data_IF_099726214100
#
_entry.id   IF_099726214100
#
_cell.length_a   1.000
_cell.length_b   1.000
_cell.length_c   1.000
_cell.angle_alpha   90.00
_cell.angle_beta   90.00
_cell.angle_gamma   90.00
#
_symmetry.space_group_name_H-M   'P 1'
#
loop_
_entity.id
_entity.type
_entity.pdbx_description
1 polymer ?
#
# COMPACT_ATOMS: atom_id res chain seq x y z
N UNK A 1 -59.16 -32.44 -54.27
CA UNK A 1 -59.76 -33.20 -53.56
C UNK A 1 -57.95 -33.98 -53.57
N UNK A 2 -57.83 -34.57 -52.18
CA UNK A 2 -56.48 -35.38 -52.18
C UNK A 2 -55.23 -35.54 -52.65
N UNK A 3 -54.53 -34.80 -51.81
CA UNK A 3 -53.38 -35.12 -51.01
C UNK A 3 -52.43 -36.28 -51.85
N UNK A 4 -50.97 -36.14 -52.44
CA UNK A 4 -50.05 -36.89 -52.71
C UNK A 4 -49.58 -37.16 -51.30
N UNK A 5 -48.37 -38.15 -51.05
CA UNK A 5 -46.99 -38.08 -51.50
C UNK A 5 -47.04 -39.35 -50.92
N UNK A 6 -45.88 -40.25 -52.30
CA UNK A 6 -44.71 -40.27 -52.39
C UNK A 6 -43.81 -40.95 -50.89
N UNK A 7 -43.28 -41.86 -51.17
CA UNK A 7 -41.91 -42.40 -51.01
C UNK A 7 -40.82 -42.32 -51.67
N UNK A 8 -39.49 -41.87 -51.03
CA UNK A 8 -38.06 -42.96 -51.44
C UNK A 8 -36.92 -41.87 -50.63
N UNK A 9 -36.13 -42.75 -50.74
CA UNK A 9 -34.86 -42.17 -49.25
C UNK A 9 -34.20 -41.60 -50.11
N UNK A 10 -33.09 -40.45 -49.73
CA UNK A 10 -31.73 -40.02 -50.06
C UNK A 10 -30.68 -39.94 -49.15
N UNK A 11 -30.19 -40.55 -48.91
CA UNK A 11 -28.67 -40.33 -47.86
C UNK A 11 -27.93 -39.27 -48.03
N UNK A 12 -27.97 -38.26 -47.17
CA UNK A 12 -26.62 -36.84 -47.63
C UNK A 12 -26.04 -37.03 -46.36
N UNK A 13 -25.12 -36.88 -46.15
CA UNK A 13 -24.08 -36.03 -45.11
C UNK A 13 -24.24 -34.74 -44.95
N UNK A 14 -24.63 -34.27 -43.94
CA UNK A 14 -24.53 -32.84 -43.50
C UNK A 14 -24.39 -33.14 -41.72
N UNK A 15 -22.85 -32.76 -41.49
CA UNK A 15 -22.22 -32.41 -40.01
C UNK A 15 -23.03 -31.58 -39.15
N UNK A 16 -23.12 -32.01 -38.01
CA UNK A 16 -23.68 -31.07 -37.06
C UNK A 16 -22.19 -31.53 -35.72
N UNK A 17 -22.09 -30.00 -35.58
CA UNK A 17 -20.88 -29.95 -34.65
C UNK A 17 -21.82 -29.76 -32.95
N UNK A 18 -21.67 -31.31 -32.04
CA UNK A 18 -21.76 -30.70 -30.66
C UNK A 18 -20.96 -30.17 -30.11
N UNK A 19 -21.56 -28.92 -29.87
CA UNK A 19 -20.83 -28.15 -28.96
C UNK A 19 -21.11 -28.16 -27.09
N UNK A 20 -20.15 -28.98 -26.78
CA UNK A 20 -20.04 -29.17 -25.87
C UNK A 20 -19.73 -27.52 -25.23
N UNK A 21 -20.99 -26.97 -24.98
CA UNK A 21 -21.19 -26.00 -23.53
C UNK A 21 -20.68 -26.61 -22.45
N UNK A 22 -19.08 -26.06 -22.60
CA UNK A 22 -19.05 -26.41 -21.03
C UNK A 22 -19.31 -25.01 -20.70
N UNK A 23 -20.26 -24.71 -19.34
CA UNK A 23 -20.39 -23.87 -18.73
C UNK A 23 -19.43 -22.62 -18.27
N UNK A 24 -19.67 -21.86 -18.07
CA UNK A 24 -18.64 -20.63 -18.06
C UNK A 24 -18.33 -21.03 -16.08
N UNK A 25 -16.81 -21.09 -15.84
CA UNK A 25 -16.53 -20.84 -14.43
C UNK A 25 -17.52 -19.93 -14.09
N UNK A 26 -18.41 -19.90 -13.45
CA UNK A 26 -19.14 -18.79 -12.20
C UNK A 26 -17.66 -18.59 -11.62
N UNK A 27 -17.42 -17.28 -12.19
CA UNK A 27 -16.45 -16.45 -10.64
C UNK A 27 -16.82 -16.97 -9.32
N UNK A 28 -15.90 -17.37 -8.46
CA UNK A 28 -15.89 -17.29 -7.06
C UNK A 28 -16.33 -15.91 -6.44
N UNK A 29 -17.71 -15.81 -6.40
CA UNK A 29 -18.64 -14.49 -5.60
C UNK A 29 -17.77 -14.57 -4.60
N UNK A 30 -16.91 -14.25 -3.76
CA UNK A 30 -16.64 -13.96 -2.67
C UNK A 30 -17.80 -13.31 -1.53
N UNK A 31 -18.25 -14.04 -0.93
CA UNK A 31 -19.55 -13.84 -0.04
C UNK A 31 -18.66 -12.59 0.63
N UNK A 32 -19.82 -11.36 0.53
CA UNK A 32 -19.40 -10.42 0.89
C UNK A 32 -19.63 -10.81 2.94
N UNK A 33 -18.98 -11.08 3.66
CA UNK A 33 -18.53 -11.15 4.86
C UNK A 33 -18.62 -9.48 5.66
N UNK A 34 -20.11 -9.76 6.38
CA UNK A 34 -20.66 -8.21 6.63
C UNK A 34 -19.85 -8.27 8.01
N UNK A 35 -18.93 -8.75 8.87
CA UNK A 35 -18.15 -8.92 9.83
C UNK A 35 -17.40 -7.82 9.84
N UNK A 36 -17.53 -6.81 10.46
CA UNK A 36 -16.77 -5.82 10.28
C UNK A 36 -15.71 -5.97 11.17
N UNK A 37 -14.11 -5.94 10.63
CA UNK A 37 -12.79 -6.35 10.80
C UNK A 37 -12.33 -5.32 11.92
N UNK A 38 -11.64 -5.82 12.69
CA UNK A 38 -10.46 -4.91 13.54
C UNK A 38 -9.49 -5.44 14.05
N UNK A 39 -8.39 -4.81 13.07
CA UNK A 39 -7.02 -5.26 13.38
C UNK A 39 -6.61 -3.57 13.11
N UNK A 40 -4.79 -3.89 13.30
CA UNK A 40 -4.12 -2.81 13.76
C UNK A 40 -2.69 -3.32 13.21
N UNK A 41 -2.66 -2.39 11.79
CA UNK A 41 -1.46 -2.53 11.01
C UNK A 41 -0.67 -1.05 11.40
N UNK A 42 0.95 -1.57 11.96
CA UNK A 42 1.74 -0.66 12.32
C UNK A 42 2.85 -0.68 11.92
N UNK A 43 3.85 0.66 11.93
CA UNK A 43 4.79 0.44 11.24
C UNK A 43 6.00 -0.73 11.77
N UNK A 44 7.14 -1.73 10.89
CA UNK A 44 8.10 -1.72 11.14
C UNK A 44 9.03 -1.55 11.99
N UNK A 45 9.26 -1.75 13.21
CA UNK A 45 9.76 -0.67 14.34
C UNK A 45 11.32 -1.71 14.25
N UNK A 46 12.13 -0.99 14.63
CA UNK A 46 13.60 -1.61 14.87
C UNK A 46 13.33 -2.89 16.56
N UNK A 47 14.35 -3.51 16.48
CA UNK A 47 14.23 -4.74 17.35
C UNK A 47 14.19 -4.54 18.77
N UNK A 48 14.15 -3.17 19.53
CA UNK A 48 14.04 -2.58 20.46
C UNK A 48 12.25 -2.30 21.23
N UNK A 49 11.73 -1.76 20.31
CA UNK A 49 10.62 -1.43 20.04
C UNK A 49 9.82 -2.93 19.69
N UNK A 50 8.32 -2.21 20.76
CA UNK A 50 7.27 -3.79 20.75
C UNK A 50 6.02 -2.96 20.38
N UNK A 51 4.78 -3.67 19.01
CA UNK A 51 3.30 -3.40 19.01
C UNK A 51 2.96 -3.42 20.39
N UNK A 52 2.09 -2.49 21.25
CA UNK A 52 0.70 -2.68 21.64
C UNK A 52 -0.48 -3.82 21.12
N UNK A 53 -0.86 -4.45 22.21
CA UNK A 53 -2.18 -5.42 21.65
C UNK A 53 -2.05 -5.43 20.06
N UNK A 54 -2.47 -6.54 19.57
CA UNK A 54 -3.14 -7.13 18.30
C UNK A 54 -2.78 -6.03 17.14
N UNK A 55 -1.63 -5.26 17.13
CA UNK A 55 -1.13 -4.76 16.15
C UNK A 55 -0.06 -5.85 15.74
N UNK A 56 -0.07 -5.90 14.77
CA UNK A 56 1.55 -6.40 13.79
C UNK A 56 2.08 -5.21 12.64
N UNK A 57 3.36 -5.52 12.30
CA UNK A 57 3.56 -4.76 10.94
C UNK A 57 4.29 -5.63 10.12
N UNK A 58 4.74 -5.74 9.25
CA UNK A 58 5.81 -6.39 8.56
C UNK A 58 6.56 -6.30 7.59
N UNK A 59 6.39 -6.06 6.49
CA UNK A 59 7.48 -5.44 5.55
C UNK A 59 7.00 -4.28 4.54
N UNK A 60 7.64 -3.47 4.12
CA UNK A 60 7.16 -2.19 3.89
C UNK A 60 8.13 -1.41 2.95
N UNK A 61 7.81 -1.89 1.69
CA UNK A 61 8.44 -1.46 0.58
C UNK A 61 7.99 -0.04 0.05
N UNK A 62 9.33 0.99 0.23
CA UNK A 62 8.66 2.21 0.44
C UNK A 62 9.15 2.81 -1.42
N UNK A 63 8.65 3.86 -1.30
CA UNK A 63 9.40 4.66 -2.62
C UNK A 63 9.18 6.25 -2.06
N UNK A 64 10.14 7.04 -2.35
CA UNK A 64 10.00 8.45 -1.80
C UNK A 64 10.77 9.28 -2.96
N UNK A 65 10.12 10.40 -2.68
CA UNK A 65 9.94 11.55 -4.18
C UNK A 65 11.23 12.54 -3.59
N UNK A 66 12.41 12.20 -4.22
CA UNK A 66 13.48 13.07 -3.59
C UNK A 66 13.46 14.66 -3.81
N UNK A 67 14.20 15.72 -3.30
CA UNK A 67 13.84 17.16 -3.43
C UNK A 67 14.57 17.92 -2.19
N UNK A 68 15.85 18.41 -2.75
CA UNK A 68 16.20 19.47 -1.70
C UNK A 68 15.87 20.82 -1.53
N UNK A 69 14.83 21.45 -1.86
CA UNK A 69 14.15 22.34 -1.42
C UNK A 69 13.57 22.55 -0.59
N UNK A 70 13.69 23.62 -0.08
CA UNK A 70 12.80 23.99 1.49
C UNK A 70 11.25 23.82 1.37
N UNK A 71 11.07 23.52 2.44
CA UNK A 71 9.75 23.06 2.32
C UNK A 71 9.06 21.70 1.69
N UNK A 72 9.85 21.24 1.16
CA UNK A 72 9.81 20.00 -0.06
C UNK A 72 9.28 18.51 1.08
N UNK A 73 9.50 18.81 2.77
CA UNK A 73 8.47 17.92 2.90
C UNK A 73 7.41 18.11 3.75
N UNK A 74 7.34 19.45 3.67
CA UNK A 74 6.11 20.05 4.58
C UNK A 74 4.65 20.61 3.25
N UNK A 75 5.10 20.37 2.00
CA UNK A 75 4.22 20.82 1.12
C UNK A 75 4.11 20.03 -0.27
N UNK A 76 3.51 18.28 -0.46
CA UNK A 76 3.90 18.42 -1.76
C UNK A 76 2.66 17.14 -1.49
N UNK A 77 1.87 16.85 -2.74
CA UNK A 77 0.94 16.39 -3.88
C UNK A 77 1.53 14.93 -4.21
N UNK A 78 0.92 14.12 -4.10
CA UNK A 78 1.05 12.55 -4.92
C UNK A 78 0.02 12.33 -5.88
N UNK A 79 0.14 12.11 -6.80
CA UNK A 79 -1.02 11.97 -7.78
C UNK A 79 -1.19 10.80 -8.30
N UNK A 80 -1.87 9.43 -7.66
CA UNK A 80 -1.97 8.10 -7.76
C UNK A 80 -3.40 7.70 -8.95
N UNK A 81 -2.76 6.72 -9.74
CA UNK A 81 -4.39 5.64 -9.66
C UNK A 81 -4.48 4.35 -8.85
N UNK A 82 -5.65 4.22 -8.12
CA UNK A 82 -5.83 3.17 -7.82
C UNK A 82 -5.71 1.79 -8.22
N UNK A 83 -5.48 1.02 -7.73
CA UNK A 83 -5.35 -0.69 -8.72
C UNK A 83 -6.90 -0.47 -8.70
N UNK A 84 -7.06 -1.89 -9.88
CA UNK A 84 -8.25 -2.23 -9.48
C UNK A 84 -8.41 -3.85 -10.07
N UNK A 85 -8.95 -4.61 -9.49
CA UNK A 85 -9.44 -5.87 -9.14
C UNK A 85 -9.00 -6.38 -10.66
N UNK A 86 -8.69 -7.49 -10.73
CA UNK A 86 -8.46 -8.55 -12.25
C UNK A 86 -8.87 -10.41 -11.67
N UNK A 87 -8.49 -11.13 -11.84
CA UNK A 87 -8.76 -12.25 -11.45
C UNK A 87 -7.88 -13.00 -10.06
N UNK A 88 -7.39 -12.09 -9.35
CA UNK A 88 -6.86 -11.60 -7.97
C UNK A 88 -7.52 -10.29 -7.75
N UNK A 89 -8.12 -10.26 -6.40
CA UNK A 89 -8.17 -8.95 -5.81
C UNK A 89 -7.07 -8.19 -5.48
N UNK A 90 -6.93 -6.77 -5.64
CA UNK A 90 -6.15 -6.42 -4.80
C UNK A 90 -5.73 -6.64 -3.29
N UNK A 91 -6.63 -6.63 -2.34
CA UNK A 91 -6.80 -7.14 -1.12
C UNK A 91 -6.10 -8.46 -0.88
N UNK A 92 -5.65 -9.07 -1.59
CA UNK A 92 -5.14 -10.75 -1.54
C UNK A 92 -3.57 -10.29 -1.49
N UNK A 93 -2.94 -9.48 -1.64
CA UNK A 93 -1.40 -9.08 -1.96
C UNK A 93 -1.04 -8.36 -0.62
N UNK A 94 -1.98 -7.78 -0.09
CA UNK A 94 -1.82 -7.05 1.04
C UNK A 94 -3.12 -6.27 1.73
N UNK A 95 -2.91 -6.12 2.94
CA UNK A 95 -4.60 -5.03 3.70
C UNK A 95 -4.52 -3.85 3.39
N UNK A 96 -3.70 -3.51 3.23
CA UNK A 96 -3.28 -1.71 2.37
C UNK A 96 -1.92 -1.47 1.86
N UNK A 97 -2.08 0.13 1.11
CA UNK A 97 -1.27 0.64 1.36
C UNK A 97 -1.31 2.10 1.98
N UNK A 98 -0.06 2.70 1.89
CA UNK A 98 -0.26 4.10 2.69
C UNK A 98 0.90 4.79 1.96
N UNK A 99 0.33 6.16 2.09
CA UNK A 99 0.90 7.50 1.82
C UNK A 99 1.31 7.98 3.44
N UNK A 100 2.31 8.37 3.69
CA UNK A 100 3.13 8.53 5.34
C UNK A 100 4.66 9.32 5.45
N UNK A 101 4.11 9.44 6.60
CA UNK A 101 6.21 9.92 6.99
C UNK A 101 6.16 10.81 8.50
N UNK A 102 7.32 11.08 8.37
CA UNK A 102 7.98 11.11 9.74
C UNK A 102 7.32 12.70 10.38
N UNK A 103 6.33 12.83 11.54
CA UNK A 103 5.98 13.62 12.01
C UNK A 103 6.61 14.40 13.34
N UNK A 104 6.42 15.20 13.85
CA UNK A 104 6.75 15.54 15.25
C UNK A 104 5.73 15.31 16.33
N UNK A 105 6.45 14.55 16.93
CA UNK A 105 5.57 14.29 18.41
C UNK A 105 6.52 14.70 19.88
N UNK A 106 6.37 15.47 20.78
CA UNK A 106 7.21 15.81 21.92
C UNK A 106 7.18 14.70 22.87
N UNK A 107 6.40 13.74 22.95
CA UNK A 107 6.07 12.78 24.27
C UNK A 107 5.97 11.56 23.26
N UNK A 108 6.99 11.62 22.22
CA UNK A 108 7.67 10.21 21.15
C UNK A 108 8.93 9.75 21.58
N UNK A 109 9.27 8.82 21.45
CA UNK A 109 10.79 8.73 21.42
C UNK A 109 11.24 9.11 20.21
N UNK A 110 12.40 10.14 20.37
CA UNK A 110 13.10 10.95 19.68
C UNK A 110 12.41 12.26 19.24
N UNK A 111 10.95 12.49 19.58
CA UNK A 111 10.68 14.21 19.52
C UNK A 111 9.67 13.65 18.05
N UNK A 112 9.71 12.12 17.88
CA UNK A 112 9.06 11.46 16.64
C UNK A 112 8.13 10.74 16.43
N UNK A 113 7.39 10.52 15.66
CA UNK A 113 5.90 9.79 15.63
C UNK A 113 5.96 9.68 14.02
N UNK A 114 5.01 8.31 13.40
CA UNK A 114 5.16 8.46 11.76
C UNK A 114 3.58 8.67 11.66
N UNK A 115 3.35 9.37 10.77
CA UNK A 115 2.05 9.24 9.81
C UNK A 115 1.97 7.63 8.61
N UNK A 116 0.85 7.20 8.66
CA UNK A 116 0.66 6.47 7.22
C UNK A 116 -1.03 6.86 7.27
N UNK A 117 -0.99 7.90 5.97
CA UNK A 117 -2.44 7.37 5.31
C UNK A 117 -2.62 6.01 4.42
N UNK A 118 -3.46 5.20 5.23
CA UNK A 118 -3.66 3.89 4.74
C UNK A 118 -4.98 4.25 3.79
N UNK A 119 -4.83 3.05 2.53
CA UNK A 119 -6.00 3.19 1.88
C UNK A 119 -6.16 1.41 1.98
N UNK A 120 -7.42 1.06 2.20
CA UNK A 120 -7.88 -0.03 2.40
C UNK A 120 -8.29 -0.67 1.27
N UNK A 121 -7.70 -1.39 0.32
CA UNK A 121 -8.65 -2.09 -1.26
C UNK A 121 -9.93 -2.99 -0.67
N UNK A 122 -10.88 -3.14 -1.77
CA UNK A 122 -11.95 -3.33 -1.52
C UNK A 122 -12.72 -3.41 -0.01
N UNK A 123 -12.49 -1.65 0.71
CA UNK A 123 -13.22 -1.68 1.71
C UNK A 123 -14.18 -0.49 2.02
N UNK A 124 -14.92 -0.43 2.81
CA UNK A 124 -15.75 0.73 3.30
C UNK A 124 -15.38 0.79 4.75
N UNK A 125 -14.32 2.05 5.49
CA UNK A 125 -14.24 2.07 6.64
C UNK A 125 -15.68 2.39 7.04
N UNK A 126 -15.93 1.22 8.48
CA UNK A 126 -17.19 1.99 9.28
C UNK A 126 -16.72 2.29 10.83
N UNK A 127 -15.03 2.52 11.38
CA UNK A 127 -14.15 3.25 11.86
C UNK A 127 -12.95 3.07 12.20
N UNK A 128 -12.09 4.19 12.24
CA UNK A 128 -11.28 4.30 12.93
C UNK A 128 -11.03 4.35 13.96
N UNK A 129 -10.11 3.78 14.73
CA UNK A 129 -10.29 3.62 16.49
C UNK A 129 -8.58 3.82 16.93
N UNK A 130 -9.22 4.33 18.54
CA UNK A 130 -7.82 5.61 19.21
C UNK A 130 -6.46 4.98 19.26
N UNK A 131 -6.51 3.22 19.14
CA UNK A 131 -5.73 2.48 19.51
C UNK A 131 -4.90 1.77 18.10
N UNK A 132 -4.75 2.80 16.82
CA UNK A 132 -4.60 2.81 15.53
C UNK A 132 -5.43 1.66 14.72
N UNK A 133 -6.53 1.22 15.05
CA UNK A 133 -6.93 -0.19 14.55
C UNK A 133 -7.99 0.59 13.63
N UNK A 134 -8.60 -0.47 12.80
CA UNK A 134 -9.32 -0.07 11.64
C UNK A 134 -10.61 -1.23 11.74
N UNK A 135 -11.53 -0.47 11.83
CA UNK A 135 -13.11 -1.49 10.84
C UNK A 135 -13.30 -1.32 9.59
N UNK A 136 -13.18 -2.21 9.03
CA UNK A 136 -13.59 -2.45 7.53
C UNK A 136 -14.73 -3.47 7.06
N UNK A 137 -15.96 -3.11 6.07
CA UNK A 137 -16.79 -3.86 5.39
C UNK A 137 -16.00 -3.78 4.21
N UNK A 138 -16.46 -5.05 3.24
CA UNK A 138 -16.33 -5.72 1.99
C UNK A 138 -16.61 -4.78 1.11
N UNK A 139 -16.01 -4.43 -0.25
CA UNK A 139 -16.98 -3.21 -0.71
C UNK A 139 -15.64 -3.39 -2.34
N UNK A 140 -16.57 -4.35 -2.75
CA UNK A 140 -15.49 -4.53 -4.47
C UNK A 140 -14.92 -3.72 -5.00
N UNK A 141 -13.55 -3.13 -5.41
CA UNK A 141 -13.48 -1.99 -6.37
C UNK A 141 -13.40 -1.04 -5.67
N UNK A 142 -13.58 -0.68 -4.01
CA UNK A 142 -14.12 0.57 -3.25
C UNK A 142 -12.38 0.60 -2.46
N UNK A 143 -12.32 1.95 -2.11
CA UNK A 143 -11.21 2.20 -1.54
C UNK A 143 -11.91 3.23 -0.65
N UNK A 144 -11.04 3.04 0.53
CA UNK A 144 -11.31 4.44 1.80
C UNK A 144 -10.23 4.11 3.05
N UNK A 145 -9.93 5.57 3.74
CA UNK A 145 -8.81 5.71 4.68
C UNK A 145 -9.19 5.51 6.11
N UNK A 146 -8.17 5.30 7.07
CA UNK A 146 -7.62 5.45 8.07
C UNK A 146 -6.43 6.51 8.39
N UNK A 147 -5.91 7.19 8.66
CA UNK A 147 -4.52 7.72 9.16
C UNK A 147 -4.20 7.41 10.79
N UNK A 148 -3.79 6.64 11.36
CA UNK A 148 -3.21 6.26 12.22
C UNK A 148 -1.49 7.20 11.86
N UNK A 149 -1.44 7.86 13.46
CA UNK A 149 -0.22 7.87 13.94
C UNK A 149 0.20 7.37 14.77
N UNK A 150 1.40 6.62 14.35
CA UNK A 150 2.71 5.55 15.49
C UNK A 150 3.41 6.55 16.28
N UNK A 151 3.33 6.10 17.50
CA UNK A 151 4.58 7.11 18.63
C UNK A 151 5.41 5.60 19.50
N UNK A 152 6.18 5.78 19.34
CA UNK A 152 6.96 4.79 20.49
C UNK A 152 6.82 5.86 21.64
N UNK A 153 7.19 4.65 22.95
CA UNK A 153 6.77 5.15 24.53
C UNK A 153 7.99 5.75 24.84
N UNK A 154 8.58 6.90 24.84
CA UNK A 154 9.92 7.32 25.85
C UNK A 154 10.30 6.38 27.21
N UNK A 155 9.47 6.09 27.82
CA UNK A 155 10.28 5.16 28.76
C UNK A 155 9.78 3.38 28.65
N UNK A 156 8.86 3.02 27.77
CA UNK A 156 8.62 1.43 27.39
C UNK A 156 8.86 1.19 26.12
N UNK A 157 9.47 1.65 25.52
CA UNK A 157 9.72 1.69 23.83
C UNK A 157 8.23 0.62 23.11
N UNK A 158 7.26 1.01 24.13
CA UNK A 158 6.09 0.29 23.40
C UNK A 158 5.57 1.87 21.99
N UNK A 159 5.13 0.56 20.70
CA UNK A 159 4.59 1.37 19.82
C UNK A 159 2.61 1.18 19.88
N UNK A 160 2.32 2.71 20.14
CA UNK A 160 0.64 2.89 19.98
C UNK A 160 0.62 3.78 19.11
N UNK A 161 -0.55 3.97 18.69
CA UNK A 161 -1.39 5.21 18.04
C UNK A 161 -1.21 6.83 18.77
N UNK A 162 -0.65 7.77 18.67
CA UNK A 162 -1.26 8.89 18.69
C UNK A 162 -2.39 9.62 18.75
N UNK A 163 -2.23 9.09 17.32
CA UNK A 163 -3.23 9.81 16.61
C UNK A 163 -4.35 8.93 15.95
N UNK A 164 -5.13 9.14 15.22
CA UNK A 164 -6.20 7.67 14.34
C UNK A 164 -7.26 8.53 13.81
N UNK A 165 -7.81 8.90 12.53
CA UNK A 165 -8.83 9.38 12.32
C UNK A 165 -9.39 8.75 10.72
N UNK A 166 -10.51 8.60 10.51
CA UNK A 166 -11.70 8.30 9.53
C UNK A 166 -11.13 9.64 8.36
N UNK A 167 -10.69 9.60 7.43
CA UNK A 167 -11.29 10.46 5.85
C UNK A 167 -12.21 10.54 5.79
N UNK A 168 -13.32 11.87 6.02
CA UNK A 168 -14.60 12.23 5.35
C UNK A 168 -14.88 12.76 4.48
N UNK A 169 -15.65 12.34 3.44
CA UNK A 169 -16.14 13.52 2.55
C UNK A 169 -16.51 14.30 2.74
N UNK A 170 -16.26 15.60 2.80
CA UNK A 170 -16.70 16.97 2.88
C UNK A 170 -18.04 16.92 2.72
N UNK A 171 -18.48 16.61 1.57
CA UNK A 171 -20.03 16.74 1.20
C UNK A 171 -21.15 16.07 1.83
N UNK A 172 -20.87 14.97 2.28
CA UNK A 172 -21.73 13.65 3.18
C UNK A 172 -21.09 13.45 4.30
N UNK A 173 -20.56 14.00 4.88
CA UNK A 173 -19.50 13.87 6.28
C UNK A 173 -19.45 12.29 6.99
N UNK A 174 -19.93 11.44 5.34
CA UNK A 174 -19.33 9.71 5.71
C UNK A 174 -18.35 9.49 5.03
N UNK A 175 -17.53 8.55 4.94
CA UNK A 175 -16.50 7.93 4.25
C UNK A 175 -16.02 8.28 3.05
N UNK A 176 -14.83 9.10 2.79
CA UNK A 176 -14.44 9.69 1.44
C UNK A 176 -14.12 7.93 0.61
N UNK A 177 -14.87 7.83 -0.20
CA UNK A 177 -15.74 6.55 -0.95
C UNK A 177 -14.58 6.78 -2.28
N UNK A 178 -13.61 6.11 -2.55
CA UNK A 178 -13.09 5.80 -4.07
C UNK A 178 -13.01 5.06 -4.68
N UNK A 179 -12.69 4.94 -5.70
CA UNK A 179 -13.26 3.33 -6.59
C UNK A 179 -11.89 3.09 -7.42
N UNK A 180 -11.60 1.50 -7.74
CA UNK A 180 -10.61 1.18 -8.34
C UNK A 180 -10.75 1.55 -9.69
N UNK A 181 -9.28 2.18 -10.20
CA UNK A 181 -9.04 2.94 -11.42
C UNK A 181 -9.39 4.50 -11.58
N UNK A 182 -9.47 5.43 -10.53
CA UNK A 182 -9.71 6.43 -9.53
C UNK A 182 -8.54 7.29 -9.82
N UNK A 183 -8.49 8.36 -10.57
CA UNK A 183 -7.12 9.73 -10.27
C UNK A 183 -7.53 9.66 -8.68
N UNK A 184 -6.17 9.69 -8.17
CA UNK A 184 -6.95 10.37 -6.51
C UNK A 184 -5.66 11.43 -6.60
N UNK A 185 -5.40 12.63 -5.86
CA UNK A 185 -3.94 13.10 -5.21
C UNK A 185 -4.46 13.09 -3.66
N UNK A 186 -2.94 13.11 -3.00
CA UNK A 186 -2.79 13.06 -1.78
C UNK A 186 -2.36 14.19 -1.41
N UNK A 187 -2.39 15.87 -1.58
CA UNK A 187 -1.98 16.51 -0.47
C UNK A 187 -1.49 16.69 0.66
N UNK A 188 -0.31 16.96 1.41
CA UNK A 188 0.21 16.93 2.63
C UNK A 188 0.70 18.44 2.60
N UNK A 189 0.50 18.92 3.72
CA UNK A 189 1.15 20.13 3.47
C UNK A 189 0.72 21.17 5.32
N UNK A 190 1.67 21.76 5.07
CA UNK A 190 1.31 23.35 6.90
C UNK A 190 0.81 24.49 6.43
N UNK A 191 0.05 24.65 7.46
CA UNK A 191 -0.91 25.93 7.30
C UNK A 191 -0.34 27.13 8.18
N UNK A 192 -0.49 28.64 8.14
CA UNK A 192 0.20 29.49 9.02
C UNK A 192 -0.11 29.47 10.21
N UNK A 193 -1.14 28.12 10.48
CA UNK A 193 -1.89 28.28 11.70
C UNK A 193 -1.03 27.40 12.81
N UNK A 194 -0.20 26.67 12.10
CA UNK A 194 0.60 24.79 12.71
C UNK A 194 -0.40 24.50 13.55
N UNK A 195 -1.24 24.02 13.05
CA UNK A 195 -2.34 23.49 13.96
C UNK A 195 -2.10 22.19 13.70
N UNK A 196 -1.35 21.66 13.13
CA UNK A 196 -1.34 20.43 12.44
C UNK A 196 -0.97 20.30 10.92
N UNK A 197 -0.47 18.80 10.66
CA UNK A 197 -0.24 18.59 9.12
C UNK A 197 -1.68 18.41 8.59
N UNK A 198 -1.92 19.32 7.24
CA UNK A 198 -3.09 19.09 6.67
C UNK A 198 -3.22 17.75 5.74
N UNK A 199 -3.74 17.09 5.48
CA UNK A 199 -3.93 15.70 4.59
C UNK A 199 -5.60 15.60 3.84
N UNK A 200 -5.00 16.69 2.31
CA UNK A 200 -6.59 16.66 1.68
C UNK A 200 -6.56 15.36 0.33
N UNK A 201 -6.98 14.63 0.83
CA UNK A 201 -7.37 13.49 -0.36
C UNK A 201 -8.33 14.14 -1.45
N UNK A 202 -8.13 14.28 -2.74
CA UNK A 202 -9.56 14.38 -3.68
C UNK A 202 -9.30 13.54 -4.37
N UNK A 203 -10.87 12.91 -4.62
CA UNK A 203 -10.90 12.21 -5.87
C UNK A 203 -11.35 13.40 -7.19
N UNK A 204 -10.23 13.01 -8.39
CA UNK A 204 -10.18 13.57 -9.22
C UNK A 204 -11.22 13.08 -10.15
N UNK A 205 -11.51 11.85 -10.46
CA UNK A 205 -12.42 11.51 -11.00
C UNK A 205 -14.05 12.12 -10.25
N UNK A 206 -14.26 11.86 -9.41
CA UNK A 206 -15.22 12.27 -9.05
C UNK A 206 -16.01 13.28 -8.31
N UNK A 207 -14.34 14.42 -8.22
CA UNK A 207 -14.69 15.73 -7.63
C UNK A 207 -14.89 15.54 -5.63
N UNK A 208 -15.29 14.37 -5.10
CA UNK A 208 -15.05 14.35 -4.26
C UNK A 208 -13.91 14.48 -3.03
N UNK A 209 -13.64 15.36 -1.93
CA UNK A 209 -12.59 15.28 -1.31
C UNK A 209 -12.58 15.67 0.25
N UNK A 210 -11.86 15.02 0.77
CA UNK A 210 -11.85 15.03 2.48
C UNK A 210 -10.58 15.78 3.00
N UNK A 211 -10.39 15.83 4.11
CA UNK A 211 -8.95 16.66 5.17
C UNK A 211 -9.39 16.04 6.24
N UNK A 212 -7.65 15.55 6.74
CA UNK A 212 -7.72 15.60 7.96
C UNK A 212 -7.05 15.95 8.65
N UNK A 213 -6.90 16.60 9.80
CA UNK A 213 -5.46 17.55 9.81
C UNK A 213 -4.99 16.65 11.62
N UNK A 214 -3.74 16.81 11.58
CA UNK A 214 -3.28 15.58 12.96
C UNK A 214 -3.07 16.69 13.58
N UNK A 215 -3.88 16.33 14.85
CA UNK A 215 -3.97 17.11 15.76
C UNK A 215 -4.06 16.33 17.28
N UNK A 216 -3.44 15.48 17.40
CA UNK A 216 -3.31 14.95 18.72
C UNK A 216 -4.44 15.21 19.65
N UNK A 217 -5.58 14.81 20.52
CA UNK A 217 -6.04 14.87 22.08
C UNK A 217 -5.09 15.29 22.62
N UNK A 218 -4.09 14.57 22.64
CA UNK A 218 -2.89 14.21 24.09
C UNK A 218 -2.07 15.21 23.78
N UNK A 219 -1.32 14.69 22.46
CA UNK A 219 0.03 15.54 22.01
C UNK A 219 -0.24 16.72 21.24
N UNK A 220 -0.98 17.36 20.47
CA UNK A 220 -1.07 18.17 19.69
C UNK A 220 -1.17 18.10 18.52
N UNK A 221 -0.40 19.26 18.22
CA UNK A 221 -0.20 19.53 16.46
C UNK A 221 0.82 18.32 16.31
N UNK A 222 0.93 17.75 15.65
CA UNK A 222 1.98 16.83 14.88
C UNK A 222 2.31 17.28 13.34
N UNK A 223 3.11 17.95 13.52
CA UNK A 223 3.66 19.03 12.25
C UNK A 223 5.21 17.87 11.45
N UNK A 224 5.12 17.90 9.90
CA UNK A 224 6.68 17.25 9.52
C UNK A 224 7.53 17.58 10.47
N UNK A 225 8.48 16.34 10.59
CA UNK A 225 9.63 16.50 11.76
C UNK A 225 10.91 17.19 11.05
N UNK A 226 10.50 17.36 9.19
CA UNK A 226 11.63 17.87 8.54
C UNK A 226 11.15 18.41 7.49
N UNK A 227 12.11 19.20 6.84
CA UNK A 227 11.77 20.71 5.75
C UNK A 227 12.21 20.28 4.21
N UNK A 228 12.59 19.07 4.23
CA UNK A 228 13.28 18.51 2.80
C UNK A 228 13.52 16.92 2.34
N UNK A 229 12.72 16.61 1.16
CA UNK A 229 12.71 15.36 1.14
C UNK A 229 13.96 14.59 0.53
N UNK A 230 14.67 15.02 1.53
CA UNK A 230 15.95 14.20 1.30
C UNK A 230 16.18 13.02 2.33
N UNK A 231 17.28 12.02 1.25
CA UNK A 231 17.81 10.48 2.05
C UNK A 231 18.22 11.32 3.67
N UNK A 232 18.46 10.11 4.31
CA UNK A 232 18.97 10.81 6.10
C UNK A 232 18.16 11.04 6.66
N UNK A 233 17.00 12.05 6.20
CA UNK A 233 15.59 12.45 7.25
C UNK A 233 14.66 11.69 7.38
N UNK A 234 15.14 10.51 7.93
CA UNK A 234 14.29 9.25 8.31
C UNK A 234 14.04 9.51 9.77
N UNK A 235 12.66 8.63 9.85
CA UNK A 235 12.47 7.67 11.04
C UNK A 235 13.53 7.27 12.05
N UNK A 236 14.05 8.07 13.38
CA UNK A 236 14.95 7.61 14.00
C UNK A 236 14.78 6.48 14.72
N UNK A 237 13.40 6.11 14.79
CA UNK A 237 13.37 4.57 15.43
C UNK A 237 13.01 3.82 14.40
N UNK A 238 12.95 3.98 12.67
CA UNK A 238 12.42 2.90 12.33
C UNK A 238 13.70 2.38 11.57
N UNK A 239 13.45 1.11 10.48
CA UNK A 239 14.49 0.94 10.04
C UNK A 239 15.45 0.80 8.71
N UNK A 240 14.67 1.72 8.06
CA UNK A 240 15.27 2.49 7.12
C UNK A 240 15.81 3.96 6.93
N UNK A 241 16.71 4.13 5.98
CA UNK A 241 17.43 5.56 5.35
C UNK A 241 17.08 6.07 4.57
N UNK A 242 15.76 6.36 4.50
CA UNK A 242 15.04 6.95 3.66
C UNK A 242 14.63 8.48 3.60
N UNK A 243 13.61 8.97 2.92
CA UNK A 243 13.60 10.51 2.67
C UNK A 243 12.37 10.81 4.01
N UNK A 244 11.37 11.92 4.19
CA UNK A 244 10.40 11.92 5.43
C UNK A 244 8.85 11.17 4.87
N UNK A 245 9.03 11.28 3.55
CA UNK A 245 7.69 10.95 3.11
C UNK A 245 7.34 10.06 1.97
N UNK A 246 7.22 8.76 2.09
CA UNK A 246 6.82 8.01 1.04
C UNK A 246 5.94 7.06 0.86
N UNK A 247 5.20 6.39 -0.18
CA UNK A 247 4.26 5.33 -0.54
C UNK A 247 4.93 4.20 -0.56
N UNK A 248 4.04 3.37 0.45
CA UNK A 248 4.53 1.80 0.77
C UNK A 248 3.31 0.99 1.08
N UNK A 249 3.86 0.11 0.10
CA UNK A 249 3.10 -1.39 0.23
C UNK A 249 3.13 -1.91 1.43
N UNK A 250 1.72 -2.16 2.09
CA UNK A 250 1.83 -3.30 3.64
C UNK A 250 1.96 -4.98 2.75
N UNK A 251 3.03 -5.51 3.00
CA UNK A 251 3.05 -6.80 2.52
C UNK A 251 3.87 -7.58 3.42
N UNK A 252 3.73 -9.26 3.32
CA UNK A 252 3.67 -9.81 4.17
C UNK A 252 2.51 -10.15 5.20
N UNK A 253 1.15 -9.53 4.94
CA UNK A 253 0.06 -10.03 5.25
C UNK A 253 -0.60 -10.82 4.53
N UNK A 254 -1.87 -11.42 5.28
CA UNK A 254 -2.93 -11.69 4.70
C UNK A 254 -3.81 -10.88 4.37
N UNK A 255 -4.51 -11.18 3.07
CA UNK A 255 -5.70 -9.81 3.02
C UNK A 255 -6.89 -9.92 4.38
N UNK A 256 -7.23 -8.60 4.42
CA UNK A 256 -8.25 -8.12 5.19
C UNK A 256 -9.34 -9.02 5.25
N UNK A 257 -9.96 -10.14 4.19
CA UNK A 257 -10.69 -11.02 3.50
C UNK A 257 -10.78 -12.34 4.07
N UNK A 258 -9.34 -12.84 4.32
CA UNK A 258 -9.31 -13.93 4.37
C UNK A 258 -9.22 -14.52 5.70
N UNK A 259 -8.75 -15.73 6.12
CA UNK A 259 -9.10 -16.50 7.54
C UNK A 259 -8.30 -17.06 7.49
N UNK A 260 -7.28 -16.80 8.83
CA UNK A 260 -7.38 -15.04 9.81
C UNK A 260 -6.74 -13.90 8.17
N UNK A 261 -7.86 -13.25 8.84
CA UNK A 261 -7.63 -11.68 8.45
C UNK A 261 -6.26 -10.93 8.79
N UNK A 262 -5.62 -10.20 7.82
CA UNK A 262 -4.99 -9.62 7.89
C UNK A 262 -3.49 -10.08 9.08
N UNK A 263 -3.13 -11.26 8.81
CA UNK A 263 -2.05 -12.45 9.91
C UNK A 263 -1.23 -12.22 8.93
N UNK A 264 -0.10 -11.81 9.91
CA UNK A 264 0.95 -11.99 9.34
C UNK A 264 1.68 -13.32 8.90
N UNK A 265 2.02 -13.15 7.45
CA UNK A 265 2.45 -14.29 6.59
C UNK A 265 4.20 -14.18 6.19
N UNK A 266 4.50 -15.70 5.78
CA UNK A 266 5.96 -15.54 5.50
C UNK A 266 6.14 -15.83 4.42
N UNK A 267 6.98 -15.93 3.26
CA UNK A 267 7.70 -16.13 2.26
C UNK A 267 7.55 -17.71 1.92
N UNK A 268 7.09 -18.29 0.94
CA UNK A 268 7.03 -19.26 0.39
C UNK A 268 5.72 -19.90 0.76
N UNK A 269 5.19 -19.23 2.12
CA UNK A 269 3.92 -20.01 2.52
C UNK A 269 2.51 -19.57 1.24
N UNK A 270 2.62 -21.09 0.64
CA UNK A 270 1.49 -21.37 -0.12
C UNK A 270 -0.10 -22.10 -0.13
N UNK A 271 -0.20 -21.81 1.65
CA UNK A 271 -1.18 -23.10 1.75
C UNK A 271 -2.00 -22.31 3.29
N UNK A 272 -3.22 -21.63 3.01
CA UNK A 272 -4.10 -21.41 4.01
C UNK A 272 -4.04 -20.63 5.15
N UNK A 273 -3.72 -19.33 5.25
CA UNK A 273 -3.60 -18.70 3.74
C UNK A 273 -2.50 -18.28 2.80
N UNK A 274 -2.63 -18.34 1.63
CA UNK A 274 -1.50 -18.34 1.14
C UNK A 274 -0.82 -16.47 1.32
N UNK A 275 0.84 -16.58 0.95
CA UNK A 275 1.16 -15.13 1.41
C UNK A 275 1.12 -14.59 -0.22
N UNK A 276 0.40 -14.21 -0.62
CA UNK A 276 0.05 -13.63 -2.12
C UNK A 276 1.36 -12.34 -2.41
N UNK A 277 1.57 -11.66 -1.20
CA UNK A 277 2.57 -10.57 -1.32
C UNK A 277 4.05 -11.12 -2.15
N UNK A 278 4.18 -12.20 -1.70
CA UNK A 278 5.83 -13.34 -1.82
C UNK A 278 5.55 -13.74 -3.53
N UNK A 279 4.50 -13.81 -3.76
CA UNK A 279 4.63 -14.28 -5.54
C UNK A 279 3.92 -12.98 -6.68
N UNK A 280 5.15 -12.63 -7.03
CA UNK A 280 5.05 -11.61 -8.04
C UNK A 280 4.09 -12.44 -9.30
N UNK A 281 3.63 -13.22 -9.68
CA UNK A 281 2.74 -13.88 -10.46
C UNK A 281 1.30 -13.36 -10.31
N UNK A 282 1.23 -13.44 -8.71
CA UNK A 282 -0.31 -13.11 -7.78
C UNK A 282 -0.40 -10.83 -8.36
N UNK A 283 0.51 -10.62 -8.59
CA UNK A 283 0.79 -9.54 -8.70
C UNK A 283 0.29 -8.93 -10.18
N UNK A 284 0.42 -9.85 -10.74
CA UNK A 284 0.27 -9.39 -12.54
C UNK A 284 -1.40 -9.74 -12.39
N UNK A 285 -1.56 -10.30 -12.05
CA UNK A 285 -3.59 -10.31 -12.16
C UNK A 285 -4.48 -9.25 -11.54
N UNK A 286 -3.96 -8.19 -11.48
CA UNK A 286 -4.66 -6.93 -11.71
C UNK A 286 -4.06 -5.82 -11.78
N UNK A 287 -5.19 -4.65 -12.15
CA UNK A 287 -4.44 -3.91 -12.66
C UNK A 287 -3.29 -2.88 -11.50
N UNK A 288 -2.48 -2.33 -11.79
CA UNK A 288 -1.41 -1.94 -10.51
C UNK A 288 -1.69 -0.34 -10.53
N UNK A 289 -1.28 0.02 -9.06
CA UNK A 289 -1.25 1.22 -8.65
C UNK A 289 -0.14 1.85 -9.51
N UNK A 290 -1.06 2.76 -9.51
CA UNK A 290 0.23 3.95 -10.61
C UNK A 290 0.34 5.36 -10.30
N UNK A 291 1.58 5.59 -9.95
CA UNK A 291 2.30 6.44 -9.05
C UNK A 291 2.48 7.78 -10.01
N UNK A 292 1.83 8.56 -10.48
CA UNK A 292 1.92 9.39 -11.65
C UNK A 292 2.83 10.39 -11.51
N UNK A 293 3.34 10.80 -10.22
CA UNK A 293 4.32 11.45 -9.60
C UNK A 293 4.07 12.40 -8.60
N UNK A 294 4.78 13.56 -8.02
CA UNK A 294 4.62 14.30 -7.23
C UNK A 294 4.87 15.84 -7.48
N UNK A 295 4.10 16.35 -6.69
CA UNK A 295 4.49 17.81 -7.09
C UNK A 295 4.84 18.63 -5.47
N UNK A 296 6.08 19.34 -5.51
CA UNK A 296 6.13 20.05 -4.34
C UNK A 296 5.71 21.16 -3.83
N UNK A 297 5.26 21.84 -3.02
CA UNK A 297 4.52 23.22 -2.96
C UNK A 297 5.04 24.24 -3.58
N UNK A 298 6.07 24.29 -4.03
CA UNK A 298 6.70 25.24 -5.31
C UNK A 298 6.56 24.85 -6.51
N UNK A 299 5.49 24.18 -6.87
CA UNK A 299 5.47 23.74 -8.33
C UNK A 299 6.28 23.00 -8.63
N UNK A 300 7.31 22.44 -8.49
CA UNK A 300 8.48 21.56 -9.17
C UNK A 300 7.89 20.06 -8.77
N UNK A 301 8.37 18.92 -9.58
CA UNK A 301 8.14 17.42 -9.32
C UNK A 301 9.56 17.13 -9.36
N UNK A 302 9.21 15.96 -8.83
CA UNK A 302 9.80 14.85 -8.54
C UNK A 302 10.65 14.35 -9.79
N UNK A 303 12.12 14.59 -9.49
CA UNK A 303 12.39 13.50 -10.59
C UNK A 303 13.92 12.30 -10.81
N UNK A 304 13.61 12.70 -8.82
CA UNK A 304 14.75 11.18 -8.84
C UNK A 304 13.90 10.75 -7.27
N UNK A 305 14.38 9.39 -7.46
CA UNK A 305 13.48 8.55 -6.29
C UNK A 305 14.11 7.53 -5.52
N UNK A 306 13.98 7.39 -4.24
CA UNK A 306 14.63 6.42 -3.90
C UNK A 306 13.57 5.38 -3.21
N UNK A 307 13.73 4.19 -3.33
CA UNK A 307 13.35 2.74 -2.88
C UNK A 307 14.18 2.16 -2.22
N UNK A 308 13.37 1.27 -0.77
CA UNK A 308 13.53 0.93 -0.02
C UNK A 308 12.90 -0.18 0.84
N UNK A 309 13.21 -1.32 1.49
CA UNK A 309 12.74 -2.39 2.05
C UNK A 309 13.43 -1.96 3.96
N UNK A 310 12.27 -2.53 4.72
CA UNK A 310 12.92 -2.65 6.17
C UNK A 310 13.31 -3.76 6.49
N UNK A 311 12.89 -4.77 5.81
CA UNK A 311 13.31 -6.15 5.70
C UNK A 311 14.79 -6.66 4.73
N UNK A 312 14.46 -5.51 4.14
CA UNK A 312 16.26 -5.72 3.19
C UNK A 312 15.52 -6.35 1.65
N UNK A 313 14.29 -6.43 1.17
CA UNK A 313 13.95 -7.31 -0.29
C UNK A 313 13.96 -8.40 -0.37
N UNK A 314 15.17 -9.00 -1.59
CA UNK A 314 15.44 -10.18 -1.82
C UNK A 314 15.84 -11.00 -0.47
N UNK A 315 16.67 -10.37 0.41
CA UNK A 315 17.13 -11.06 1.68
C UNK A 315 16.24 -11.28 2.28
N UNK A 316 15.12 -11.36 2.42
CA UNK A 316 13.96 -11.80 2.81
C UNK A 316 13.61 -13.45 2.59
N UNK A 317 13.66 -13.10 1.49
CA UNK A 317 12.57 -14.03 0.16
C UNK A 317 14.03 -15.40 0.70
N UNK A 318 15.54 -14.73 0.70
CA UNK A 318 16.08 -16.08 0.56
C UNK A 318 16.46 -16.63 2.10
N UNK A 319 16.24 -15.95 2.81
CA UNK A 319 16.25 -16.00 4.38
C UNK A 319 15.08 -17.00 4.17
N UNK A 320 13.81 -17.07 4.46
CA UNK A 320 13.00 -18.15 4.14
C UNK A 320 12.76 -19.15 3.27
N UNK A 321 12.64 -18.53 1.87
CA UNK A 321 12.73 -19.78 0.94
C UNK A 321 13.98 -20.75 0.19
N UNK A 322 15.05 -19.79 0.71
CA UNK A 322 16.66 -20.11 0.25
C UNK A 322 17.04 -19.81 -1.39
N UNK A 323 18.25 -19.03 -1.63
CA UNK A 323 18.40 -18.24 -2.35
C UNK A 323 18.26 -19.25 -3.69
N UNK A 324 18.59 -20.96 -4.00
CA UNK A 324 18.33 -21.38 -5.00
C UNK A 324 16.74 -21.40 -5.31
N UNK A 325 16.04 -21.40 -4.35
CA UNK A 325 14.25 -21.12 -4.68
C UNK A 325 13.55 -19.50 -4.96
N UNK A 326 14.40 -18.56 -5.24
CA UNK A 326 14.11 -17.39 -5.79
C UNK A 326 13.35 -17.54 -7.06
N UNK A 327 12.20 -17.14 -6.69
CA UNK A 327 11.24 -16.99 -8.08
C UNK A 327 10.84 -18.18 -8.66
N UNK A 328 10.49 -19.30 -7.43
CA UNK A 328 9.73 -20.02 -7.58
C UNK A 328 8.43 -19.84 -7.04
N UNK A 329 6.99 -19.83 -6.80
CA UNK A 329 5.88 -19.73 -6.18
C UNK A 329 5.81 -19.03 -5.08
N UNK A 330 5.39 -17.98 -4.54
CA UNK A 330 5.55 -17.69 -3.47
C UNK A 330 6.67 -17.45 -2.42
N UNK A 331 8.30 -17.31 -3.82
CA UNK A 331 9.63 -16.95 -2.99
C UNK A 331 9.75 -15.71 -3.93
N UNK A 332 9.40 -15.26 -4.20
CA UNK A 332 9.57 -13.33 -4.97
C UNK A 332 9.34 -12.26 -4.50
N UNK A 333 10.00 -11.33 -4.40
CA UNK A 333 9.89 -10.10 -3.63
C UNK A 333 9.20 -9.40 -4.59
N UNK A 334 8.30 -8.43 -4.04
CA UNK A 334 8.08 -7.32 -5.23
C UNK A 334 8.74 -6.50 -5.41
N UNK A 335 8.51 -5.53 -6.62
CA UNK A 335 9.57 -4.45 -7.18
C UNK A 335 8.78 -3.41 -7.36
N UNK A 336 9.22 -2.37 -7.10
CA UNK A 336 9.23 -0.81 -8.33
C UNK A 336 9.65 -0.80 -9.69
N UNK A 337 8.49 -0.60 -10.75
CA UNK A 337 9.04 -0.51 -11.91
C UNK A 337 8.47 0.90 -12.79
N UNK A 338 9.30 1.11 -13.80
CA UNK A 338 8.84 1.98 -14.67
C UNK A 338 7.75 1.77 -15.69
N UNK A 339 6.26 1.94 -16.17
CA UNK A 339 5.61 1.69 -17.15
C UNK A 339 5.75 3.06 -17.61
N UNK A 340 6.57 2.58 -19.03
CA UNK A 340 6.51 3.37 -20.39
C UNK A 340 4.96 3.60 -21.00
N UNK A 341 4.00 2.56 -20.66
CA UNK A 341 2.73 3.13 -21.61
C UNK A 341 1.90 3.81 -20.60
N UNK A 342 1.69 4.00 -18.80
CA UNK A 342 1.52 4.47 -18.43
C UNK A 342 2.15 5.71 -18.18
N UNK A 343 3.23 5.78 -18.80
CA UNK A 343 4.13 6.71 -17.80
C UNK A 343 4.12 7.04 -16.28
N UNK A 344 4.29 6.26 -15.43
CA UNK A 344 4.25 5.93 -13.56
C UNK A 344 5.05 4.91 -13.25
N UNK A 345 5.17 5.14 -12.41
CA UNK A 345 5.96 3.94 -11.31
C UNK A 345 4.71 3.10 -11.21
N UNK A 346 5.03 1.82 -11.11
CA UNK A 346 4.26 0.80 -10.63
C UNK A 346 4.90 -0.39 -9.53
N UNK A 347 4.06 -1.13 -8.71
CA UNK A 347 4.72 -1.77 -7.73
C UNK A 347 3.74 -3.53 -7.92
N UNK A 348 5.08 -4.47 -7.62
CA UNK A 348 4.50 -5.54 -7.36
C UNK A 348 5.10 -6.83 -8.29
N UNK A 349 5.16 -6.46 -9.99
CA UNK A 349 6.57 -7.30 -11.03
C UNK A 349 6.16 -6.29 -12.05
N UNK A 350 7.02 -6.56 -13.28
CA UNK A 350 6.75 -6.37 -14.69
C UNK A 350 5.87 -6.74 -14.91
N UNK A 351 4.13 -5.46 -14.92
CA UNK A 351 2.96 -5.09 -15.67
C UNK A 351 3.44 -4.73 -17.42
N UNK A 352 2.51 -5.49 -17.87
CA UNK A 352 2.72 -5.05 -19.66
C UNK A 352 3.24 -3.41 -19.83
N UNK A 353 3.74 -3.15 -21.09
CA UNK A 353 4.67 -1.46 -20.68
C UNK A 353 5.31 -1.21 -20.01
N UNK A 354 5.79 -2.40 -19.04
CA UNK A 354 7.43 -2.09 -18.17
C UNK A 354 8.56 -1.85 -18.93
N UNK A 355 9.01 -0.91 -18.89
CA UNK A 355 10.23 -0.43 -19.40
C UNK A 355 12.00 -0.03 -18.91
N UNK A 356 11.81 0.13 -17.53
CA UNK A 356 12.30 -0.56 -16.64
C UNK A 356 12.15 -0.89 -15.55
N UNK A 357 12.61 -2.05 -14.61
CA UNK A 357 12.45 -2.44 -13.56
C UNK A 357 13.48 -2.21 -12.54
N UNK A 358 14.48 -1.55 -12.97
CA UNK A 358 15.48 -0.85 -11.78
C UNK A 358 16.36 -2.48 -11.15
N UNK A 359 16.24 -3.60 -11.80
CA UNK A 359 16.96 -4.79 -11.17
C UNK A 359 15.92 -5.71 -10.16
N UNK A 360 14.82 -5.13 -10.18
CA UNK A 360 13.75 -6.02 -9.84
C UNK A 360 13.99 -5.71 -7.83
N UNK A 361 13.71 -6.63 -7.65
CA UNK A 361 14.33 -7.21 -6.01
C UNK A 361 15.47 -6.86 -5.75
N UNK A 362 16.06 -6.10 -6.86
CA UNK A 362 17.76 -6.27 -6.31
C UNK A 362 18.07 -4.98 -6.31
N UNK A 363 16.81 -4.40 -6.44
CA UNK A 363 17.19 -2.21 -6.47
C UNK A 363 17.10 -2.23 -4.57
N UNK A 364 16.54 -2.93 -3.78
CA UNK A 364 16.66 -3.21 -2.54
C UNK A 364 17.82 -3.68 -1.82
N UNK A 365 18.32 -2.76 -1.06
CA UNK A 365 19.61 -2.85 -0.50
C UNK A 365 19.43 -4.60 0.57
N UNK A 366 20.26 -5.44 0.57
CA UNK A 366 19.63 -6.71 1.19
C UNK A 366 20.15 -6.62 2.52
N UNK A 367 21.30 -5.44 3.00
CA UNK A 367 21.78 -5.92 3.98
C UNK A 367 21.94 -4.04 5.15
N UNK A 368 21.99 -4.12 5.97
CA UNK A 368 22.02 -2.53 7.23
C UNK A 368 23.12 -2.28 6.85
N UNK A 369 23.34 -1.42 6.44
CA UNK A 369 24.62 -0.05 6.28
C UNK A 369 24.83 1.18 6.02
N UNK A 370 23.73 1.81 6.28
CA UNK A 370 23.52 3.04 6.32
C UNK A 370 23.36 3.32 8.00
N UNK A 371 23.84 4.61 8.59
CA UNK A 371 23.85 5.01 10.03
C UNK A 371 22.02 6.17 10.29
N UNK A 372 21.56 5.46 11.36
CA UNK A 372 20.45 5.63 11.97
C UNK A 372 20.86 7.63 12.17
N UNK A 373 19.49 8.61 11.57
CA UNK A 373 19.86 9.84 11.83
C UNK A 373 20.11 10.30 13.16
N UNK A 374 19.80 9.62 15.03
CA UNK A 374 20.21 9.83 15.72
C UNK A 374 21.18 8.78 16.35
N UNK A 375 22.04 8.00 15.23
CA UNK A 375 23.39 7.00 15.76
C UNK A 375 22.22 5.74 16.35
N UNK A 376 23.26 4.91 16.87
CA UNK A 376 22.95 3.85 17.99
C UNK A 376 23.11 2.70 17.16
N UNK A 377 22.63 2.57 15.66
CA UNK A 377 22.25 1.18 15.16
C UNK A 377 22.55 1.84 13.14
N UNK A 378 22.50 -0.05 12.49
CA UNK A 378 22.70 0.28 11.25
C UNK A 378 21.04 -0.22 10.52
N UNK A 379 20.89 0.85 9.57
CA UNK A 379 19.36 1.17 8.62
C UNK A 379 19.47 0.52 7.40
N UNK A 380 18.66 0.01 6.97
CA UNK A 380 18.67 0.12 5.21
C UNK A 380 19.07 0.92 4.34
N UNK A 381 19.94 1.22 3.62
CA UNK A 381 20.27 2.23 2.57
C UNK A 381 19.01 2.50 1.46
N UNK A 382 18.59 3.11 1.29
CA UNK A 382 17.49 3.55 0.00
C UNK A 382 18.65 3.66 -1.22
N UNK A 383 18.06 2.79 -2.00
CA UNK A 383 18.72 2.83 -3.32
C UNK A 383 17.90 4.04 -4.25
N UNK A 384 19.16 5.06 -5.09
CA UNK A 384 17.74 6.09 -6.03
C UNK A 384 17.79 5.59 -7.29
N UNK A 385 16.15 5.90 -7.83
CA UNK A 385 15.93 5.01 -9.14
C UNK A 385 15.31 6.53 -9.61
N UNK A 386 15.63 6.63 -11.69
CA UNK A 386 15.45 7.47 -12.25
C UNK A 386 14.19 7.13 -13.30
#
# INVERSE_FOLDING_TARGET
MNRRRITISIAGAVALIASLFGLPATGLAAGASDNAQSLCIAHHPQDFVWYTHSCTGHDEPEIDPLSNRAGSAQDLTWTIVLPTDGTINVDAVGPTFWIGGTVTDPHSLFGQAFLELQFYPNSITTGCTSGGGYNVRFSLNTYTVCSPVWEVSQHGNSESAAFNAMLTDSATGGPLTMHAGDTITDHQYVTAARDGMHITVTDLTTGHTGTIVLNSKVDGPLMPAFDTQKLGNALSWGLVNDAPNSLVWEIGHTGSYTTPAGQFCLPGSATKPPCYSYDAPSWLKFSPLQIKGVTFGDGSSAKHWSVISDFGGKAEINNYCGAANYGTPFCSYPWYAFNGADNAFTYGADYPGTTNDFGQADQFQQTRGCTSPMGGFAQYCSTVIT
#
